data_IF_546767850768
#
_entry.id   IF_546767850768
#
_cell.length_a   1.000
_cell.length_b   1.000
_cell.length_c   1.000
_cell.angle_alpha   90.00
_cell.angle_beta   90.00
_cell.angle_gamma   90.00
#
_symmetry.space_group_name_H-M   'P 1'
#
loop_
_entity.id
_entity.type
_entity.pdbx_description
1 polymer ?
#
# COMPACT_ATOMS: atom_id res chain seq x y z
N UNK A 1 -25.18 9.95 5.29
CA UNK A 1 -23.93 10.80 6.32
C UNK A 1 -23.54 11.91 5.63
N UNK A 2 -23.31 13.29 6.24
CA UNK A 2 -22.23 14.05 5.92
C UNK A 2 -20.50 13.41 5.21
N UNK A 3 -20.08 14.02 3.86
CA UNK A 3 -19.29 13.55 3.65
C UNK A 3 -17.88 13.90 4.66
N UNK A 4 -17.82 12.57 5.00
CA UNK A 4 -16.55 12.73 6.02
C UNK A 4 -15.11 11.80 5.51
N UNK A 5 -15.22 11.35 3.88
CA UNK A 5 -14.12 11.32 2.80
C UNK A 5 -14.32 9.43 2.85
N UNK A 6 -13.19 8.97 2.37
CA UNK A 6 -13.41 7.20 2.44
C UNK A 6 -13.25 6.36 3.34
N UNK A 7 -12.39 6.43 4.44
CA UNK A 7 -12.06 5.88 5.74
C UNK A 7 -13.78 6.39 6.50
N UNK A 8 -14.37 7.38 6.52
CA UNK A 8 -15.77 7.19 7.18
C UNK A 8 -16.68 6.19 6.42
N UNK A 9 -16.40 6.51 5.25
CA UNK A 9 -17.62 5.52 4.05
C UNK A 9 -17.76 4.31 4.12
N UNK A 10 -16.30 3.84 4.19
CA UNK A 10 -15.75 2.11 4.61
C UNK A 10 -16.24 2.08 5.65
N UNK A 11 -15.63 3.08 6.91
CA UNK A 11 -16.39 2.65 8.33
C UNK A 11 -17.98 2.38 8.70
N UNK A 12 -18.71 3.34 8.20
CA UNK A 12 -20.29 3.24 7.62
C UNK A 12 -20.59 1.83 7.09
N UNK A 13 -19.94 1.82 6.19
CA UNK A 13 -20.09 0.03 5.52
C UNK A 13 -19.62 -0.68 6.32
N UNK A 14 -18.86 -0.86 7.21
CA UNK A 14 -18.55 -1.76 8.11
C UNK A 14 -19.37 -1.94 9.41
N UNK A 15 -19.71 -1.23 9.73
CA UNK A 15 -21.17 -0.95 10.49
C UNK A 15 -22.24 -1.42 9.85
N UNK A 16 -22.55 -1.24 8.73
CA UNK A 16 -23.71 -1.43 8.15
C UNK A 16 -23.70 -3.27 7.95
N UNK A 17 -22.29 -3.40 7.88
CA UNK A 17 -22.36 -5.12 6.80
C UNK A 17 -22.79 -5.51 8.25
N UNK A 18 -23.70 -7.13 7.03
CA UNK A 18 -23.96 -8.45 8.06
C UNK A 18 -23.62 -9.62 7.71
N UNK A 19 -22.88 -9.49 6.28
CA UNK A 19 -22.40 -10.15 6.18
C UNK A 19 -21.05 -11.53 7.27
N UNK A 20 -20.69 -12.53 6.90
CA UNK A 20 -19.94 -13.37 6.98
C UNK A 20 -18.07 -12.87 6.56
N UNK A 21 -18.38 -12.32 5.41
CA UNK A 21 -17.00 -11.76 4.98
C UNK A 21 -16.87 -10.15 4.48
N UNK A 22 -16.28 -9.57 4.38
CA UNK A 22 -16.45 -8.31 3.94
C UNK A 22 -15.62 -7.66 3.01
N UNK A 23 -16.10 -7.28 2.37
CA UNK A 23 -15.04 -6.91 0.86
C UNK A 23 -15.85 -5.24 -0.15
N UNK A 24 -14.69 -4.70 0.03
CA UNK A 24 -14.68 -3.53 -0.77
C UNK A 24 -14.32 -3.24 -1.71
N UNK A 25 -15.68 -2.28 -2.70
CA UNK A 25 -15.68 -1.94 -4.04
C UNK A 25 -15.79 -0.67 -3.63
N UNK A 26 -14.69 -0.31 -4.85
CA UNK A 26 -15.00 1.39 -4.49
C UNK A 26 -16.29 2.04 -6.27
N UNK A 27 -16.50 2.84 -5.99
CA UNK A 27 -18.03 3.57 -7.28
C UNK A 27 -17.53 3.30 -8.14
N UNK A 28 -15.76 3.63 -8.52
CA UNK A 28 -15.25 3.28 -9.76
C UNK A 28 -15.28 2.65 -10.97
N UNK A 29 -15.14 1.30 -9.87
CA UNK A 29 -14.23 0.01 -10.20
C UNK A 29 -15.54 -1.26 -10.54
N UNK A 30 -15.17 -2.21 -10.78
CA UNK A 30 -15.97 -3.38 -11.18
C UNK A 30 -14.97 -4.99 -10.88
N UNK A 31 -16.06 -5.89 -10.71
CA UNK A 31 -15.43 -7.37 -10.72
C UNK A 31 -15.87 -7.91 -11.13
N UNK A 32 -14.87 -9.27 -11.70
CA UNK A 32 -15.51 -10.31 -12.53
C UNK A 32 -16.62 -11.26 -11.41
N UNK A 33 -17.87 -11.25 -12.84
CA UNK A 33 -19.08 -12.19 -12.37
C UNK A 33 -18.68 -13.06 -11.61
N UNK A 34 -17.92 -13.77 -11.44
CA UNK A 34 -17.59 -14.61 -10.11
C UNK A 34 -16.61 -14.67 -9.02
N UNK A 35 -16.48 -13.57 -9.19
CA UNK A 35 -15.68 -13.03 -7.95
C UNK A 35 -16.41 -13.02 -6.43
N UNK A 36 -16.95 -12.89 -6.18
CA UNK A 36 -17.75 -13.18 -4.82
C UNK A 36 -17.63 -14.63 -4.86
N UNK A 37 -18.31 -15.89 -5.68
CA UNK A 37 -18.01 -17.14 -5.28
C UNK A 37 -16.97 -17.65 -5.24
N UNK A 38 -15.76 -17.11 -6.12
CA UNK A 38 -14.29 -17.48 -5.76
C UNK A 38 -13.55 -17.41 -4.36
N UNK A 39 -13.91 -16.02 -4.01
CA UNK A 39 -13.10 -15.53 -2.84
C UNK A 39 -14.31 -15.83 -1.68
N UNK A 40 -15.47 -16.04 -1.64
CA UNK A 40 -16.35 -16.63 -0.61
C UNK A 40 -15.84 -18.53 -0.22
N UNK A 41 -15.67 -19.26 -1.18
CA UNK A 41 -15.18 -20.30 -1.55
C UNK A 41 -14.08 -20.75 -0.70
N UNK A 42 -12.97 -20.02 -1.58
CA UNK A 42 -11.53 -19.87 -0.83
C UNK A 42 -11.36 -19.81 0.70
N UNK A 43 -12.31 -18.89 0.83
CA UNK A 43 -12.38 -18.40 2.54
C UNK A 43 -13.00 -19.26 3.59
N UNK A 44 -14.24 -19.61 2.80
CA UNK A 44 -14.61 -20.82 3.62
C UNK A 44 -13.87 -22.13 3.93
N UNK A 45 -13.53 -22.83 2.74
CA UNK A 45 -12.66 -24.07 2.91
C UNK A 45 -11.29 -23.94 3.65
N UNK A 46 -10.93 -22.66 3.20
CA UNK A 46 -9.50 -22.26 4.29
C UNK A 46 -9.63 -21.93 5.33
N UNK A 47 -11.33 -21.64 5.90
CA UNK A 47 -11.18 -21.12 7.61
C UNK A 47 -10.69 -19.82 7.66
N UNK A 48 -10.45 -18.93 6.62
CA UNK A 48 -9.78 -17.84 5.89
C UNK A 48 -10.12 -16.57 6.88
N UNK A 49 -9.14 -15.68 7.76
CA UNK A 49 -9.35 -14.39 7.98
C UNK A 49 -9.37 -13.47 6.81
N UNK A 50 -8.91 -13.68 5.82
CA UNK A 50 -8.51 -12.46 5.03
C UNK A 50 -8.24 -13.43 3.43
N UNK A 51 -8.85 -13.31 2.19
CA UNK A 51 -8.28 -13.81 0.88
C UNK A 51 -7.98 -12.18 0.46
N UNK A 52 -6.82 -12.22 -0.07
CA UNK A 52 -5.54 -11.78 -0.61
C UNK A 52 -6.00 -12.39 -2.40
N UNK A 53 -6.16 -11.27 -3.16
CA UNK A 53 -6.12 -11.78 -4.68
C UNK A 53 -5.77 -10.81 -5.90
N UNK A 54 -5.46 -11.53 -7.34
CA UNK A 54 -4.90 -10.28 -8.31
C UNK A 54 -5.86 -9.41 -8.51
N UNK A 55 -5.11 -8.08 -9.67
CA UNK A 55 -6.72 -7.35 -9.60
C UNK A 55 -5.67 -6.95 -11.20
N UNK A 56 -7.13 -6.42 -12.09
CA UNK A 56 -6.34 -5.96 -13.62
C UNK A 56 -6.44 -4.16 -13.22
N UNK A 57 -5.68 -3.30 -13.85
CA UNK A 57 -5.21 -2.24 -13.62
C UNK A 57 -5.69 -1.67 -14.89
N UNK A 58 -6.65 -1.05 -15.20
CA UNK A 58 -7.75 -1.01 -16.62
C UNK A 58 -7.78 0.72 -16.76
N UNK A 59 -7.02 1.13 -18.05
CA UNK A 59 -6.89 2.59 -18.63
C UNK A 59 -8.15 2.57 -19.48
N UNK A 60 -8.73 3.76 -19.06
CA UNK A 60 -9.96 4.07 -19.64
C UNK A 60 -9.91 5.23 -20.77
N UNK A 61 -10.30 5.14 -21.73
CA UNK A 61 -10.62 6.70 -22.25
C UNK A 61 -11.60 7.65 -21.61
N UNK A 62 -11.78 8.98 -21.78
CA UNK A 62 -13.10 9.76 -21.35
C UNK A 62 -14.51 9.34 -21.59
N UNK A 63 -14.26 7.86 -22.42
CA UNK A 63 -16.16 7.43 -22.69
C UNK A 63 -16.32 6.28 -21.91
N UNK A 64 -15.17 5.95 -21.14
CA UNK A 64 -15.28 4.69 -20.31
C UNK A 64 -14.65 2.99 -20.74
N UNK A 65 -14.36 3.65 -22.55
CA UNK A 65 -13.97 2.72 -23.03
C UNK A 65 -12.56 2.14 -22.50
N UNK A 66 -12.45 0.71 -22.48
CA UNK A 66 -11.00 0.02 -22.11
C UNK A 66 -10.26 -0.08 -23.26
N UNK A 67 -8.92 0.80 -22.97
CA UNK A 67 -7.63 0.85 -23.88
C UNK A 67 -6.80 0.18 -23.34
N UNK A 68 -6.56 0.29 -22.26
CA UNK A 68 -5.53 -1.07 -21.28
C UNK A 68 -5.49 -1.97 -20.40
N UNK A 69 -5.02 -2.99 -19.92
CA UNK A 69 -5.25 -3.98 -19.07
C UNK A 69 -3.88 -4.46 -18.78
N UNK A 70 -3.50 -4.21 -17.37
CA UNK A 70 -2.43 -4.88 -16.64
C UNK A 70 -2.58 -5.82 -15.97
N UNK A 71 -2.16 -6.77 -15.77
CA UNK A 71 -2.87 -7.80 -14.51
C UNK A 71 -1.37 -7.67 -13.19
N UNK A 72 -2.19 -7.41 -12.63
CA UNK A 72 -1.06 -7.66 -11.07
C UNK A 72 -1.60 -9.30 -10.57
N UNK A 73 -0.78 -10.27 -11.40
CA UNK A 73 -0.94 -11.60 -10.19
C UNK A 73 -0.38 -11.76 -8.48
N UNK A 74 -0.81 -12.31 -8.24
CA UNK A 74 -0.39 -12.65 -6.55
C UNK A 74 0.42 -13.62 -6.89
N UNK A 75 1.93 -13.13 -6.88
CA UNK A 75 3.44 -13.91 -7.17
C UNK A 75 3.31 -15.35 -6.12
N UNK A 76 2.94 -14.71 -4.59
CA UNK A 76 3.10 -16.01 -3.75
C UNK A 76 1.77 -16.05 -2.88
N UNK A 77 1.12 -16.80 -4.39
CA UNK A 77 -0.35 -17.71 -4.01
C UNK A 77 -0.32 -18.53 -3.49
N UNK A 78 -1.16 -18.94 -2.14
CA UNK A 78 -1.00 -19.86 -1.18
C UNK A 78 -2.11 -19.82 0.26
N UNK A 79 -1.84 -20.63 0.72
CA UNK A 79 -2.93 -20.69 2.02
C UNK A 79 -1.52 -20.52 3.53
N UNK A 80 -1.89 -19.19 3.88
CA UNK A 80 -0.42 -19.03 5.14
C UNK A 80 -1.27 -19.26 6.47
N UNK A 81 -0.92 -20.21 7.15
CA UNK A 81 -1.40 -20.68 8.38
C UNK A 81 -0.29 -20.18 9.40
N UNK A 82 -1.15 -19.13 10.20
CA UNK A 82 0.00 -18.98 11.81
C UNK A 82 1.31 -18.15 11.27
N UNK A 83 2.19 -18.28 11.73
CA UNK A 83 3.32 -17.64 11.83
C UNK A 83 3.89 -17.29 10.37
N UNK A 84 3.70 -18.46 9.16
CA UNK A 84 4.14 -18.03 7.92
C UNK A 84 4.27 -17.11 7.01
N UNK A 85 2.68 -16.21 7.71
CA UNK A 85 2.05 -15.10 6.73
C UNK A 85 3.20 -13.65 7.13
N UNK A 86 3.80 -13.72 8.17
CA UNK A 86 4.89 -13.20 8.47
C UNK A 86 6.39 -13.25 7.66
N UNK A 87 6.42 -13.95 7.03
CA UNK A 87 7.64 -14.02 6.65
C UNK A 87 6.96 -13.34 4.81
N UNK A 88 5.76 -13.20 4.76
CA UNK A 88 5.05 -12.54 3.69
C UNK A 88 4.66 -11.46 3.81
N UNK A 89 4.65 -10.86 4.91
CA UNK A 89 4.07 -9.58 5.05
C UNK A 89 4.49 -8.39 4.57
N UNK A 90 5.57 -8.73 3.73
CA UNK A 90 6.39 -7.33 2.86
C UNK A 90 5.70 -7.19 1.47
N UNK A 91 5.28 -8.52 0.87
CA UNK A 91 4.09 -8.83 -0.63
C UNK A 91 2.92 -8.44 -0.14
N UNK A 92 2.49 -8.60 1.20
CA UNK A 92 1.03 -8.63 1.53
C UNK A 92 0.48 -7.18 1.75
N UNK A 93 1.68 -6.46 2.50
CA UNK A 93 1.60 -5.38 2.82
C UNK A 93 2.03 -4.22 1.46
N UNK A 94 2.44 -4.75 0.49
CA UNK A 94 2.76 -3.83 -0.85
C UNK A 94 1.84 -3.41 -1.46
N UNK A 95 0.46 -4.30 -1.57
CA UNK A 95 -0.57 -4.01 -2.02
C UNK A 95 -1.92 -3.57 -0.97
N UNK A 96 -1.26 -2.45 -0.67
CA UNK A 96 -2.30 -1.46 0.45
C UNK A 96 -4.02 -1.33 -0.15
N UNK A 97 -4.26 -1.61 -1.38
CA UNK A 97 -5.74 -1.60 -1.90
C UNK A 97 -6.70 -2.16 -0.89
N UNK A 98 -7.67 -2.06 -0.40
CA UNK A 98 -8.42 -2.43 0.47
C UNK A 98 -9.37 -3.30 -0.73
N UNK A 99 -9.87 -2.67 -1.70
CA UNK A 99 -10.16 -3.65 -2.91
C UNK A 99 -9.70 -4.76 -3.29
N UNK A 100 -8.25 -5.08 -2.53
CA UNK A 100 -7.62 -6.52 -3.21
C UNK A 100 -7.49 -7.25 -2.39
N UNK A 101 -8.79 -7.24 -1.36
CA UNK A 101 -8.71 -8.17 -0.31
C UNK A 101 -10.27 -8.01 0.44
N UNK A 102 -10.52 -9.66 0.76
CA UNK A 102 -11.87 -9.77 1.06
C UNK A 102 -11.82 -10.16 3.03
N UNK A 103 -12.68 -9.72 3.76
CA UNK A 103 -12.40 -10.11 5.14
C UNK A 103 -13.29 -10.85 6.03
N UNK A 104 -12.65 -11.81 7.16
CA UNK A 104 -13.99 -12.07 8.27
C UNK A 104 -14.39 -11.01 8.69
N UNK A 105 -15.79 -11.12 8.63
CA UNK A 105 -16.18 -9.49 9.47
C UNK A 105 -16.14 -10.23 11.05
N UNK A 106 -16.32 -11.24 11.52
CA UNK A 106 -16.06 -11.60 13.08
C UNK A 106 -14.53 -11.08 13.31
N UNK A 107 -13.67 -11.31 12.82
CA UNK A 107 -12.23 -11.35 13.38
C UNK A 107 -11.99 -9.45 12.85
N UNK A 108 -12.78 -8.63 12.02
CA UNK A 108 -12.89 -6.91 12.53
C UNK A 108 -13.44 -6.50 13.15
N UNK A 109 -14.59 -6.83 13.59
CA UNK A 109 -15.54 -6.77 15.25
C UNK A 109 -14.44 -7.13 16.24
N UNK A 110 -14.04 -8.65 16.15
CA UNK A 110 -13.11 -8.70 17.65
C UNK A 110 -12.41 -8.25 17.92
N UNK A 111 -11.81 -7.32 16.69
CA UNK A 111 -10.52 -6.59 17.08
C UNK A 111 -10.59 -4.91 17.20
N UNK A 112 -11.85 -4.41 16.89
CA UNK A 112 -11.86 -3.31 16.55
C UNK A 112 -11.54 -2.65 15.49
N UNK A 113 -10.93 -2.97 14.38
CA UNK A 113 -10.42 -2.80 13.29
C UNK A 113 -11.45 -1.68 12.34
N UNK A 114 -11.14 -0.51 12.43
CA UNK A 114 -11.57 0.76 11.36
C UNK A 114 -10.63 1.69 10.91
N UNK A 115 -11.15 2.04 9.89
CA UNK A 115 -9.71 2.64 8.85
C UNK A 115 -9.93 4.19 9.48
N UNK A 116 -8.64 4.24 9.74
CA UNK A 116 -8.15 5.92 10.09
C UNK A 116 -8.77 6.90 9.51
N UNK A 117 -9.00 8.06 10.21
CA UNK A 117 -9.39 9.39 9.31
C UNK A 117 -8.22 10.00 8.89
N UNK A 118 -7.59 9.41 7.63
CA UNK A 118 -6.56 9.73 6.95
C UNK A 118 -6.95 10.02 5.38
N UNK A 119 -7.00 11.38 4.87
CA UNK A 119 -7.19 11.07 3.73
C UNK A 119 -6.30 10.11 2.68
N UNK A 120 -4.89 9.77 3.03
CA UNK A 120 -4.52 9.06 2.10
C UNK A 120 -3.72 8.27 3.26
N UNK A 121 -3.61 6.53 2.97
CA UNK A 121 -2.78 5.89 3.52
C UNK A 121 -3.74 5.26 4.38
N UNK A 122 -4.55 5.20 4.46
CA UNK A 122 -5.91 4.43 5.36
C UNK A 122 -5.97 3.10 4.99
N UNK A 123 -5.62 2.46 4.00
CA UNK A 123 -5.57 1.54 3.45
C UNK A 123 -4.53 0.29 3.77
N UNK A 124 -3.23 1.00 3.73
CA UNK A 124 -2.35 0.73 4.45
C UNK A 124 -2.11 0.46 5.54
N UNK A 125 -2.82 1.71 6.85
CA UNK A 125 -2.71 1.76 8.14
C UNK A 125 -3.43 0.69 8.92
N UNK A 126 -5.19 0.69 8.12
CA UNK A 126 -5.67 -0.68 8.57
C UNK A 126 -5.12 -1.96 8.49
N UNK A 127 -4.61 -2.50 7.03
CA UNK A 127 -3.56 -3.40 6.94
C UNK A 127 -2.88 -3.55 7.99
N UNK A 128 -1.88 -2.71 7.90
CA UNK A 128 -0.62 -2.78 9.35
C UNK A 128 -1.86 -3.22 10.52
N UNK A 129 -2.98 -2.71 10.95
CA UNK A 129 -3.00 -2.89 11.99
C UNK A 129 -4.01 -4.08 11.87
N UNK A 130 -4.74 -5.03 10.96
CA UNK A 130 -4.86 -6.78 10.70
C UNK A 130 -4.25 -7.39 10.74
N UNK A 131 -2.78 -7.28 10.36
CA UNK A 131 -1.59 -8.04 10.07
C UNK A 131 -1.40 -8.23 11.78
N UNK A 132 -1.18 -6.87 12.10
CA UNK A 132 -0.90 -6.67 14.04
C UNK A 132 -1.47 -8.09 14.94
N UNK A 133 -2.73 -8.13 14.77
CA UNK A 133 -3.47 -8.88 15.16
C UNK A 133 -3.44 -10.49 15.49
N UNK A 134 -1.96 -11.09 14.16
CA UNK A 134 -1.96 -12.10 13.81
C UNK A 134 -3.15 -12.64 13.73
N UNK A 135 -3.46 -12.84 12.43
CA UNK A 135 -4.62 -13.38 11.76
C UNK A 135 -4.75 -15.49 11.56
N UNK A 136 -5.40 -15.80 11.72
CA UNK A 136 -5.17 -17.21 12.39
C UNK A 136 -4.85 -17.96 10.15
N UNK A 137 -5.58 -17.59 9.60
CA UNK A 137 -5.61 -17.94 8.29
C UNK A 137 -5.46 -16.65 7.12
N UNK A 138 -4.18 -17.01 6.09
CA UNK A 138 -4.96 -15.82 5.15
C UNK A 138 -4.77 -16.79 3.87
N UNK A 139 -5.24 -16.59 2.80
CA UNK A 139 -5.83 -17.40 1.76
C UNK A 139 -5.11 -16.27 0.36
N UNK A 140 -4.10 -16.31 -0.48
CA UNK A 140 -3.80 -15.67 -1.60
C UNK A 140 -3.88 -16.35 -3.16
N UNK A 141 -4.93 -15.64 -3.31
CA UNK A 141 -5.21 -16.31 -4.79
C UNK A 141 -4.32 -15.41 -5.92
N UNK A 142 -3.73 -16.32 -7.30
CA UNK A 142 -3.24 -15.66 -8.22
C UNK A 142 -4.14 -14.84 -8.98
N UNK A 143 -5.56 -15.62 -9.28
CA UNK A 143 -6.56 -15.14 -9.86
C UNK A 143 -6.88 -13.60 -9.88
N UNK A 144 -6.83 -12.90 -10.75
CA UNK A 144 -7.32 -11.09 -10.74
C UNK A 144 -8.88 -11.37 -10.96
N UNK A 145 -9.49 -10.91 -9.94
CA UNK A 145 -10.84 -10.71 -9.49
C UNK A 145 -11.21 -9.14 -9.65
N UNK A 146 -11.10 -8.02 -9.59
CA UNK A 146 -11.30 -6.87 -9.23
C UNK A 146 -10.01 -5.80 -10.60
N UNK A 147 -11.47 -5.41 -11.03
CA UNK A 147 -10.84 -4.06 -12.19
C UNK A 147 -10.79 -2.60 -11.52
N UNK A 148 -9.46 -2.03 -11.48
CA UNK A 148 -9.16 -0.82 -11.17
C UNK A 148 -9.10 0.20 -12.23
N UNK A 149 -10.12 0.80 -12.16
CA UNK A 149 -9.83 1.69 -13.21
C UNK A 149 -9.15 3.03 -13.66
N UNK A 150 -8.07 2.74 -13.92
CA UNK A 150 -7.15 4.33 -13.81
C UNK A 150 -7.62 5.47 -14.70
N UNK A 151 -8.79 6.63 -13.90
CA UNK A 151 -8.87 7.60 -14.58
C UNK A 151 -7.55 8.71 -15.19
N UNK A 152 -7.82 9.24 -15.94
CA UNK A 152 -6.44 9.90 -16.60
C UNK A 152 -6.56 11.21 -16.23
N UNK A 153 -7.84 12.13 -15.68
CA UNK A 153 -7.56 13.38 -15.33
C UNK A 153 -8.28 13.11 -13.98
N UNK A 154 -8.01 13.70 -12.79
CA UNK A 154 -8.66 14.45 -11.33
C UNK A 154 -8.42 13.17 -10.29
N UNK A 155 -7.70 12.06 -10.64
CA UNK A 155 -6.82 11.30 -9.46
C UNK A 155 -6.66 11.58 -8.55
N UNK A 156 -6.73 11.41 -7.31
CA UNK A 156 -6.24 12.07 -5.80
C UNK A 156 -4.30 11.10 -6.07
N UNK A 157 -4.10 10.03 -6.28
CA UNK A 157 -3.46 9.83 -6.72
C UNK A 157 -1.78 10.31 -7.49
N UNK A 158 -2.66 11.54 -8.50
CA UNK A 158 -1.66 12.33 -9.42
C UNK A 158 -1.39 13.53 -8.56
N UNK A 159 -2.25 14.26 -8.05
CA UNK A 159 -2.22 15.40 -7.30
C UNK A 159 -0.87 15.29 -6.31
N UNK A 160 -1.18 16.55 -6.26
CA UNK A 160 -0.02 17.58 -4.53
C UNK A 160 -0.73 16.86 -3.76
N UNK A 161 -0.52 16.17 -2.13
CA UNK A 161 -1.18 16.20 -1.24
C UNK A 161 0.16 16.40 0.10
N UNK A 162 -0.22 17.84 0.30
CA UNK A 162 1.24 18.05 1.64
C UNK A 162 1.07 17.06 2.99
N UNK A 163 0.07 16.66 3.20
CA UNK A 163 -0.06 15.39 4.47
C UNK A 163 0.45 14.04 4.04
N UNK A 164 0.36 14.08 2.61
CA UNK A 164 0.98 12.76 2.12
C UNK A 164 2.46 12.20 2.70
N UNK A 165 3.01 13.71 2.66
CA UNK A 165 4.60 13.65 3.72
C UNK A 165 4.52 12.80 4.58
N UNK A 166 4.14 13.02 5.74
CA UNK A 166 3.45 12.54 7.02
C UNK A 166 2.96 11.31 7.20
N UNK A 167 1.85 11.08 6.31
CA UNK A 167 1.25 10.00 6.33
C UNK A 167 2.09 8.85 5.69
N UNK A 168 2.87 9.08 4.86
CA UNK A 168 3.70 7.71 4.13
C UNK A 168 4.82 7.29 5.58
N UNK A 169 5.54 8.17 5.90
CA UNK A 169 5.95 7.95 7.20
C UNK A 169 5.31 7.43 8.40
N UNK A 170 4.15 7.56 8.74
CA UNK A 170 3.28 6.85 9.50
C UNK A 170 3.45 5.59 9.64
N UNK A 171 2.73 5.53 8.12
CA UNK A 171 2.55 3.88 7.84
C UNK A 171 3.84 3.40 7.85
N UNK A 172 5.17 3.59 7.46
CA UNK A 172 6.16 2.71 7.60
C UNK A 172 6.54 3.03 8.72
N UNK A 173 6.64 3.41 9.52
CA UNK A 173 6.94 3.59 11.56
C UNK A 173 5.66 2.40 11.90
N UNK A 174 4.56 2.26 11.52
CA UNK A 174 3.58 1.36 11.68
C UNK A 174 4.37 -0.05 11.47
N UNK A 175 4.51 -0.18 10.05
CA UNK A 175 5.23 -1.73 10.05
C UNK A 175 6.46 -1.58 10.76
N UNK A 176 7.24 -0.73 10.56
CA UNK A 176 8.48 -1.32 12.04
C UNK A 176 7.95 -1.34 13.46
N UNK A 177 7.06 -0.92 13.81
CA UNK A 177 6.10 -1.37 15.23
C UNK A 177 6.13 -2.65 15.26
N UNK A 178 5.20 -2.93 13.98
CA UNK A 178 4.45 -4.51 13.98
C UNK A 178 5.54 -5.60 13.65
N UNK A 179 6.58 -5.22 12.98
CA UNK A 179 7.51 -6.12 12.85
C UNK A 179 8.28 -6.48 14.36
N UNK A 180 8.89 -5.24 15.10
CA UNK A 180 9.21 -5.20 16.29
C UNK A 180 8.37 -5.98 17.22
N UNK A 181 6.81 -5.96 17.17
CA UNK A 181 6.18 -6.72 18.14
C UNK A 181 5.80 -8.18 17.90
N UNK A 182 6.44 -8.61 16.57
CA UNK A 182 7.03 -9.64 16.43
C UNK A 182 8.04 -10.32 16.67
N UNK A 183 8.95 -9.77 17.13
CA UNK A 183 10.18 -9.70 17.30
C UNK A 183 11.12 -10.44 16.56
N UNK A 184 10.87 -9.95 15.35
CA UNK A 184 11.47 -10.01 13.97
C UNK A 184 12.83 -9.37 13.51
N UNK A 185 12.76 -8.10 13.78
CA UNK A 185 13.77 -7.06 14.01
C UNK A 185 14.53 -7.74 13.95
N UNK A 186 15.63 -8.90 15.11
CA UNK A 186 16.66 -9.18 14.80
C UNK A 186 17.11 -9.85 13.30
N UNK A 187 16.02 -10.15 12.75
CA UNK A 187 16.07 -11.24 11.71
C UNK A 187 16.76 -10.52 10.78
N UNK A 188 17.71 -10.21 9.91
CA UNK A 188 18.53 -9.18 8.90
C UNK A 188 17.51 -9.52 7.79
N UNK A 189 16.65 -10.71 6.95
CA UNK A 189 15.61 -10.74 6.38
C UNK A 189 14.70 -10.02 6.97
N UNK A 190 13.82 -9.68 7.20
CA UNK A 190 12.80 -8.88 7.86
C UNK A 190 12.71 -7.59 8.22
N UNK A 191 14.32 -7.30 8.95
CA UNK A 191 15.26 -6.09 8.84
C UNK A 191 15.07 -5.44 7.24
N UNK A 192 15.58 -6.11 6.49
CA UNK A 192 15.87 -5.73 5.31
C UNK A 192 14.48 -4.91 4.46
N UNK A 193 13.09 -5.95 4.69
CA UNK A 193 12.14 -6.05 4.22
C UNK A 193 11.43 -4.56 4.84
N UNK A 194 11.40 -4.30 5.96
CA UNK A 194 10.62 -2.98 6.67
C UNK A 194 12.24 -1.78 6.48
N UNK A 195 13.48 -2.08 6.24
CA UNK A 195 14.05 -1.06 5.25
C UNK A 195 13.44 -0.51 3.83
N UNK A 196 13.04 -1.66 2.90
CA UNK A 196 12.31 -1.43 2.01
C UNK A 196 11.17 -1.34 1.74
N UNK A 197 10.02 -1.07 3.09
CA UNK A 197 9.00 -0.26 2.98
C UNK A 197 9.32 1.42 3.05
N UNK A 198 10.38 1.31 4.37
CA UNK A 198 10.58 3.01 4.37
C UNK A 198 11.12 3.84 2.74
N UNK A 199 12.05 2.84 2.81
CA UNK A 199 12.50 3.72 1.37
C UNK A 199 11.39 3.80 0.07
N UNK A 200 10.47 2.42 0.02
CA UNK A 200 9.36 2.93 -1.23
C UNK A 200 8.29 3.81 -0.47
N UNK A 201 8.31 4.34 0.63
CA UNK A 201 7.09 5.58 0.94
C UNK A 201 8.28 6.57 1.37
N UNK A 202 9.23 6.48 1.14
CA UNK A 202 10.04 7.77 0.80
C UNK A 202 9.65 8.48 -1.06
N UNK A 203 10.50 7.19 -1.33
CA UNK A 203 10.22 7.47 -2.86
C UNK A 203 8.85 8.20 -3.39
N UNK A 204 7.83 7.64 -2.90
CA UNK A 204 6.44 7.72 -3.43
C UNK A 204 6.58 9.74 -2.55
N UNK A 205 6.80 9.73 -1.60
CA UNK A 205 6.74 11.31 -0.59
C UNK A 205 7.84 12.17 -2.06
N UNK A 206 9.00 11.86 -2.20
CA UNK A 206 9.57 12.38 -3.69
C UNK A 206 8.76 12.64 -4.74
N UNK A 207 8.45 11.34 -4.87
CA UNK A 207 7.47 11.60 -5.81
C UNK A 207 5.91 12.72 -6.05
N UNK A 208 5.65 12.98 -4.74
CA UNK A 208 4.52 13.84 -4.65
C UNK A 208 5.07 15.20 -4.34
N UNK A 209 6.23 15.26 -3.88
CA UNK A 209 7.14 16.63 -4.13
C UNK A 209 7.36 16.83 -5.45
N UNK A 210 7.21 16.32 -6.14
CA UNK A 210 7.61 16.46 -7.60
C UNK A 210 6.52 16.82 -8.37
N UNK A 211 5.10 17.29 -8.37
CA UNK A 211 3.60 17.39 -8.12
C UNK A 211 3.60 19.14 -7.38
N UNK A 212 4.61 19.22 -6.53
CA UNK A 212 4.05 20.04 -5.45
C UNK A 212 4.56 21.71 -6.05
N UNK A 213 3.82 22.77 -5.45
CA UNK A 213 3.87 23.69 -6.10
C UNK A 213 5.37 24.92 -5.15
N UNK A 214 5.59 23.89 -3.99
CA UNK A 214 7.02 24.31 -3.70
C UNK A 214 8.14 24.45 -4.58
N UNK A 215 8.68 25.94 -4.35
CA UNK A 215 10.28 25.82 -4.59
C UNK A 215 11.26 24.45 -4.87
N UNK A 216 12.23 24.38 -5.58
CA UNK A 216 13.19 23.34 -5.26
C UNK A 216 13.76 24.03 -4.14
N UNK A 217 14.04 24.61 -3.63
CA UNK A 217 15.03 25.10 -2.12
C UNK A 217 14.30 24.12 -0.92
N UNK A 218 12.45 24.79 -1.22
CA UNK A 218 11.71 24.23 0.06
C UNK A 218 11.76 22.19 -0.52
N UNK A 219 11.56 22.10 -1.55
CA UNK A 219 11.13 20.33 -1.67
C UNK A 219 12.70 20.23 -0.81
N UNK A 220 13.96 20.40 -1.15
CA UNK A 220 15.22 20.15 -0.93
C UNK A 220 15.67 20.26 0.72
N UNK A 221 14.80 21.01 1.33
CA UNK A 221 14.85 21.37 2.40
C UNK A 221 13.67 20.09 3.24
N UNK A 222 13.06 19.81 2.82
CA UNK A 222 11.94 19.08 2.96
C UNK A 222 12.81 17.31 3.31
N UNK A 223 13.02 17.30 1.86
CA UNK A 223 14.12 15.78 1.68
C UNK A 223 15.41 15.88 2.95
N UNK A 224 16.10 16.97 2.92
CA UNK A 224 17.04 16.82 4.01
C UNK A 224 16.48 16.43 5.59
N UNK A 225 15.67 16.75 5.87
CA UNK A 225 14.59 17.20 7.15
C UNK A 225 13.84 15.11 6.80
N UNK A 226 13.27 15.06 6.07
CA UNK A 226 13.54 13.44 5.95
C UNK A 226 14.79 12.51 6.33
N UNK A 227 15.67 12.72 5.58
CA UNK A 227 16.75 11.96 6.38
C UNK A 227 17.85 12.54 6.90
N UNK A 228 17.19 13.33 7.97
CA UNK A 228 16.93 13.02 9.38
C UNK A 228 16.63 12.29 10.34
N UNK A 229 15.19 11.64 9.66
CA UNK A 229 15.06 10.57 11.00
C UNK A 229 16.16 9.57 10.69
N UNK A 230 15.59 8.95 12.11
CA UNK A 230 16.72 7.51 11.95
C UNK A 230 16.39 6.58 11.48
N UNK A 231 15.65 6.01 11.33
CA UNK A 231 14.69 5.01 10.37
C UNK A 231 14.68 5.20 9.07
N UNK A 232 15.06 6.79 8.39
CA UNK A 232 14.81 6.60 6.85
C UNK A 232 16.29 6.62 6.86
N UNK A 233 16.94 7.07 7.52
CA UNK A 233 18.53 6.94 7.22
C UNK A 233 18.94 5.67 7.53
N UNK A 234 18.47 4.92 8.63
CA UNK A 234 19.10 3.80 8.26
C UNK A 234 18.86 3.01 6.89
N UNK A 235 17.47 2.95 6.85
CA UNK A 235 16.84 2.33 5.52
C UNK A 235 17.39 2.77 4.36
N UNK A 236 17.81 4.24 4.15
CA UNK A 236 18.88 4.51 2.68
C UNK A 236 20.02 4.35 3.06
N UNK A 237 20.77 3.79 4.08
CA UNK A 237 22.22 3.35 4.12
C UNK A 237 22.00 1.94 3.74
N UNK A 238 21.23 0.90 4.41
CA UNK A 238 21.54 -0.20 4.50
C UNK A 238 20.55 -1.38 3.19
N UNK A 239 19.64 -0.25 2.73
CA UNK A 239 19.18 -1.49 1.71
C UNK A 239 19.94 -1.12 0.32
N UNK A 240 20.18 -2.42 -0.39
CA UNK A 240 21.08 -2.55 -1.45
C UNK A 240 20.43 -1.82 -2.74
N UNK A 241 20.99 -1.41 -3.76
CA UNK A 241 20.54 -0.92 -4.99
C UNK A 241 19.76 -1.53 -6.14
N UNK A 242 20.12 -2.75 -5.59
CA UNK A 242 19.79 -4.05 -6.07
C UNK A 242 18.01 -4.63 -5.87
N UNK A 243 17.85 -4.23 -4.98
CA UNK A 243 16.58 -4.17 -4.12
C UNK A 243 15.70 -3.28 -4.63
N UNK A 244 16.10 -2.12 -5.17
CA UNK A 244 15.12 -1.48 -6.05
C UNK A 244 14.97 -2.07 -7.18
N UNK A 245 13.31 -2.36 -7.87
CA UNK A 245 12.79 -3.00 -9.14
C UNK A 245 13.29 -1.90 -10.18
N UNK A 246 13.06 -0.55 -9.89
CA UNK A 246 13.47 0.25 -11.26
C UNK A 246 14.85 1.16 -11.73
N UNK A 247 15.01 1.14 -12.56
CA UNK A 247 16.58 1.47 -13.13
C UNK A 247 16.56 3.15 -11.87
N UNK A 248 15.12 3.72 -12.36
CA UNK A 248 15.34 5.40 -12.06
C UNK A 248 15.27 5.06 -10.42
N UNK A 249 14.67 4.50 -9.27
CA UNK A 249 15.14 4.23 -8.22
C UNK A 249 16.18 3.68 -7.54
N UNK A 250 16.75 2.80 -8.79
CA UNK A 250 18.26 2.73 -7.90
C UNK A 250 19.08 3.63 -8.07
N UNK A 251 19.00 4.44 -9.00
CA UNK A 251 19.74 6.61 -9.14
C UNK A 251 19.39 6.92 -8.13
N UNK A 252 18.32 6.99 -8.07
CA UNK A 252 17.59 8.08 -6.78
C UNK A 252 18.11 7.23 -5.15
N UNK A 253 18.09 6.29 -5.23
CA UNK A 253 18.44 5.53 -4.26
C UNK A 253 20.04 5.60 -3.72
N UNK A 254 20.80 5.58 -4.88
CA UNK A 254 22.14 6.43 -5.13
C UNK A 254 22.65 7.68 -4.48
N UNK A 255 21.74 8.12 -5.30
CA UNK A 255 21.73 9.84 -5.02
C UNK A 255 21.58 10.23 -3.52
N UNK A 256 20.51 9.53 -2.76
CA UNK A 256 20.05 9.59 -1.44
C UNK A 256 21.02 9.46 -0.56
N UNK A 257 21.98 8.04 -0.66
CA UNK A 257 22.88 7.71 -0.34
C UNK A 257 24.39 8.33 -0.11
N UNK A 258 24.50 9.72 -0.88
CA UNK A 258 25.37 10.57 -1.75
C UNK A 258 24.95 12.05 -1.11
N UNK A 259 23.72 12.12 -0.47
CA UNK A 259 23.18 12.82 0.08
C UNK A 259 23.00 14.09 -0.78
N UNK A 260 23.37 13.72 -2.24
CA UNK A 260 22.59 14.59 -3.42
C UNK A 260 21.34 14.84 -3.82
N UNK A 261 20.39 15.67 -2.54
CA UNK A 261 18.76 15.81 -2.42
C UNK A 261 18.56 16.64 -3.56
N UNK A 262 18.73 17.77 -4.19
CA UNK A 262 18.52 18.38 -5.06
C UNK A 262 18.59 17.55 -6.58
N UNK A 263 19.87 16.74 -6.64
CA UNK A 263 20.19 16.01 -8.14
C UNK A 263 18.96 14.96 -8.32
N UNK A 264 18.19 14.61 -6.81
CA UNK A 264 16.82 13.54 -6.68
C UNK A 264 15.68 14.23 -7.44
N UNK A 265 15.72 15.39 -7.15
CA UNK A 265 14.22 15.86 -6.87
C UNK A 265 14.57 16.33 -8.37
N UNK A 266 15.14 16.35 -9.15
CA UNK A 266 15.60 17.38 -10.77
C UNK A 266 15.37 15.96 -11.35
N UNK A 267 15.55 14.92 -11.25
CA UNK A 267 15.22 13.66 -11.90
C UNK A 267 13.54 13.34 -11.85
N UNK A 268 13.21 13.61 -10.75
CA UNK A 268 11.67 13.60 -10.66
C UNK A 268 10.87 13.98 -11.15
N UNK A 269 11.23 16.06 -11.57
CA UNK A 269 10.70 16.97 -11.89
C UNK A 269 10.73 16.67 -14.06
N UNK A 270 12.04 16.07 -14.14
CA UNK A 270 12.19 15.95 -15.44
C UNK A 270 11.23 14.85 -16.27
N UNK A 271 10.69 13.75 -15.39
CA UNK A 271 10.05 12.79 -15.64
C UNK A 271 8.53 12.94 -15.77
N UNK A 272 8.21 14.21 -15.56
CA UNK A 272 6.45 14.49 -15.55
C UNK A 272 6.55 15.30 -16.55
N UNK A 273 7.45 15.98 -17.40
CA UNK A 273 7.45 16.99 -18.44
C UNK A 273 7.11 16.30 -19.58
N UNK A 274 7.88 14.75 -19.97
CA UNK A 274 7.56 13.72 -20.59
C UNK A 274 6.61 12.69 -21.15
#
# INVERSE_FOLDING_TARGET
QPNGGVAAARNAGLDAARGEYIFFLDPDDWVEPDAAEVLYRAARDADADCVQFGMFYDTCDENGKLLHSEIDHCTFSGVYRGEPFKEHFDKMASSYLAAKKMFRRAFLEQHHLRFPPHQLGEDGMFFVAFYRQNPGCLVVLEKPLYHYVIARQGSLTNSYHPERLEDNFYLSDAVWDTVAAWGLLDSPMHRAKANYCTIRDLMMGIKNLGCSPLSLAEQTAWLRSALQNPRVRTAVRSTPLHAMQSRNDRVKLLLLKLRLCRAVLLLCGANQKS
#
